data_IF_107431910959
#
_entry.id   IF_107431910959
#
_cell.length_a   1.000
_cell.length_b   1.000
_cell.length_c   1.000
_cell.angle_alpha   90.00
_cell.angle_beta   90.00
_cell.angle_gamma   90.00
#
_symmetry.space_group_name_H-M   'P 1'
#
loop_
_entity.id
_entity.type
_entity.pdbx_description
1 polymer ?
#
# COMPACT_ATOMS: atom_id res chain seq x y z
N UNK A 1 20.57 10.71 -3.05
CA UNK A 1 19.20 10.65 -3.58
C UNK A 1 18.54 10.33 -2.01
N UNK A 2 18.41 11.29 -0.87
CA UNK A 2 18.28 10.56 0.33
C UNK A 2 16.62 10.93 0.42
N UNK A 3 16.17 9.93 0.69
CA UNK A 3 14.76 9.67 1.12
C UNK A 3 14.58 10.58 2.13
N UNK A 4 13.60 10.96 2.68
CA UNK A 4 13.47 11.92 3.61
C UNK A 4 12.23 11.38 4.68
N UNK A 5 13.16 10.32 5.49
CA UNK A 5 12.27 9.61 6.49
C UNK A 5 11.62 10.32 7.52
N UNK A 6 10.62 10.67 7.61
CA UNK A 6 9.38 11.37 8.41
C UNK A 6 9.17 10.33 9.42
N UNK A 7 10.01 10.04 10.38
CA UNK A 7 10.02 9.13 11.85
C UNK A 7 10.05 10.23 12.81
N UNK A 8 9.08 9.58 13.89
CA UNK A 8 8.96 10.57 14.90
C UNK A 8 7.44 10.25 15.81
N UNK A 9 7.16 10.24 16.90
CA UNK A 9 5.75 10.78 17.24
C UNK A 9 4.42 10.08 17.20
N UNK A 10 4.49 9.05 17.71
CA UNK A 10 3.23 7.96 18.30
C UNK A 10 3.32 7.02 19.45
N UNK A 11 3.20 8.27 20.92
CA UNK A 11 3.20 7.36 22.12
C UNK A 11 1.54 7.65 22.37
N UNK A 12 1.27 6.27 22.55
CA UNK A 12 -0.10 5.29 23.03
C UNK A 12 -0.66 4.66 22.29
N UNK A 13 -0.52 3.42 22.16
CA UNK A 13 -0.64 2.24 22.64
C UNK A 13 0.06 1.18 22.37
N UNK A 14 0.12 0.26 23.07
CA UNK A 14 1.54 -1.00 23.18
C UNK A 14 1.58 -1.72 21.71
N UNK A 15 1.29 -1.13 20.37
CA UNK A 15 0.91 -1.61 19.25
C UNK A 15 2.05 -1.18 17.93
N UNK A 16 2.27 -1.77 17.35
CA UNK A 16 3.16 -1.46 16.50
C UNK A 16 3.31 -0.40 15.45
N UNK A 17 4.44 0.31 15.44
CA UNK A 17 4.51 1.71 15.25
C UNK A 17 4.70 1.96 13.60
N UNK A 18 5.13 0.46 13.28
CA UNK A 18 5.64 0.56 11.61
C UNK A 18 4.27 -0.47 10.54
N UNK A 19 4.35 -0.34 9.44
CA UNK A 19 3.71 -1.73 8.74
C UNK A 19 4.77 -2.76 8.86
N UNK A 20 4.80 -4.20 8.58
CA UNK A 20 5.37 -5.06 8.20
C UNK A 20 5.82 -4.78 6.79
N UNK A 21 7.21 -4.99 6.80
CA UNK A 21 8.26 -5.24 5.75
C UNK A 21 7.77 -6.82 4.51
N UNK A 22 7.11 -7.78 5.38
CA UNK A 22 6.35 -8.62 4.15
C UNK A 22 5.70 -8.53 2.98
N UNK A 23 6.27 -8.93 2.33
CA UNK A 23 5.56 -8.96 0.56
C UNK A 23 6.62 -7.79 0.21
N UNK A 24 7.35 -7.38 0.88
CA UNK A 24 7.94 -6.19 -0.24
C UNK A 24 8.87 -6.36 -0.69
N UNK A 25 9.02 -7.73 -1.28
CA UNK A 25 10.00 -8.42 -2.54
C UNK A 25 9.03 -8.79 -3.87
N UNK A 26 9.87 -9.15 -4.87
CA UNK A 26 9.44 -9.53 -6.07
C UNK A 26 8.57 -10.60 -5.44
N UNK A 27 8.16 -11.53 -6.41
CA UNK A 27 7.22 -13.02 -6.04
C UNK A 27 6.96 -13.18 -7.68
N UNK A 28 7.34 -14.28 -7.98
CA UNK A 28 6.25 -15.50 -9.07
C UNK A 28 5.06 -15.68 -8.92
N UNK A 29 4.12 -15.29 -9.98
CA UNK A 29 3.62 -14.90 -10.08
C UNK A 29 2.66 -16.55 -9.45
N UNK A 30 3.22 -17.31 -9.69
CA UNK A 30 2.55 -18.92 -8.51
C UNK A 30 2.56 -18.64 -7.12
N UNK A 31 4.14 -18.25 -6.86
CA UNK A 31 4.08 -17.83 -4.98
C UNK A 31 3.34 -16.87 -5.19
N UNK A 32 3.05 -15.77 -4.79
CA UNK A 32 2.30 -14.62 -5.33
C UNK A 32 0.30 -15.32 -5.15
N UNK A 33 0.07 -16.09 -6.20
CA UNK A 33 -1.33 -16.79 -5.94
C UNK A 33 -1.19 -17.60 -4.68
N UNK A 34 -0.56 -18.58 -4.71
CA UNK A 34 -0.44 -19.22 -3.23
C UNK A 34 -0.63 -18.45 -1.86
N UNK A 35 0.16 -17.23 -1.81
CA UNK A 35 0.59 -16.50 -0.47
C UNK A 35 -0.87 -15.70 -0.85
N UNK A 36 -1.52 -15.28 -1.56
CA UNK A 36 -2.82 -14.47 -1.63
C UNK A 36 -3.91 -15.92 -0.73
N UNK A 37 -3.95 -16.95 -1.44
CA UNK A 37 -5.24 -17.78 -0.95
C UNK A 37 -4.61 -18.15 0.48
N UNK A 38 -3.55 -18.37 0.73
CA UNK A 38 -3.02 -18.41 2.46
C UNK A 38 -3.50 -17.40 2.73
N UNK A 39 -3.48 -16.15 2.90
CA UNK A 39 -3.67 -14.87 3.96
C UNK A 39 -5.12 -14.89 3.35
N UNK A 40 -5.98 -14.85 2.47
CA UNK A 40 -7.93 -15.01 2.19
C UNK A 40 -7.95 -15.96 3.48
N UNK A 41 -7.88 -17.37 3.59
CA UNK A 41 -8.43 -18.35 4.39
C UNK A 41 -7.90 -18.30 5.66
N UNK A 42 -6.98 -16.97 5.84
CA UNK A 42 -6.43 -17.20 7.27
C UNK A 42 -7.36 -15.41 7.54
N UNK A 43 -7.91 -14.93 6.90
CA UNK A 43 -8.92 -14.16 7.41
C UNK A 43 -10.08 -14.40 7.51
N UNK A 44 -10.62 -15.47 6.33
CA UNK A 44 -12.16 -16.14 6.54
C UNK A 44 -11.87 -16.95 8.13
N UNK A 45 -11.32 -17.57 7.87
CA UNK A 45 -11.14 -18.17 9.95
C UNK A 45 -11.05 -17.13 11.09
N UNK A 46 -10.21 -15.97 10.94
CA UNK A 46 -10.39 -14.52 11.53
C UNK A 46 -12.01 -14.15 11.74
N UNK A 47 -12.69 -13.89 10.68
CA UNK A 47 -13.70 -13.60 10.15
C UNK A 47 -13.30 -12.05 9.75
N UNK A 48 -13.85 -12.26 8.82
CA UNK A 48 -13.58 -11.22 7.60
C UNK A 48 -14.39 -10.04 8.11
N UNK A 49 -15.44 -9.64 8.73
CA UNK A 49 -16.34 -8.53 9.48
C UNK A 49 -14.98 -7.77 10.55
N UNK A 50 -14.48 -8.26 11.10
CA UNK A 50 -13.57 -7.95 11.69
C UNK A 50 -12.23 -6.68 11.25
N UNK A 51 -12.42 -7.06 9.90
CA UNK A 51 -11.18 -6.39 8.93
C UNK A 51 -12.05 -5.22 8.34
N UNK A 52 -13.02 -5.84 7.91
CA UNK A 52 -14.21 -4.78 6.77
C UNK A 52 -14.22 -3.36 7.68
N UNK A 53 -14.05 -3.09 8.64
CA UNK A 53 -14.17 -1.81 9.49
C UNK A 53 -12.93 -0.90 8.89
N UNK A 54 -11.71 -1.73 9.35
CA UNK A 54 -10.43 -0.81 8.96
C UNK A 54 -10.43 -0.43 7.44
N UNK A 55 -10.75 -1.82 6.82
CA UNK A 55 -10.76 -1.81 5.02
C UNK A 55 -11.46 -0.78 4.88
N UNK A 56 -12.52 -0.28 5.04
CA UNK A 56 -13.66 0.83 4.60
C UNK A 56 -12.98 1.93 4.62
N UNK A 57 -12.16 2.06 6.15
CA UNK A 57 -11.58 3.71 6.52
C UNK A 57 -10.32 3.71 5.37
N UNK A 58 -9.74 2.56 5.21
CA UNK A 58 -8.71 2.62 4.35
C UNK A 58 -9.15 3.43 3.28
N UNK A 59 -10.43 2.76 2.75
CA UNK A 59 -10.66 2.91 1.46
C UNK A 59 -11.39 4.26 1.21
N UNK A 60 -11.97 4.46 2.12
CA UNK A 60 -12.62 6.28 2.03
C UNK A 60 -11.72 7.30 2.01
N UNK A 61 -10.33 7.04 3.29
CA UNK A 61 -9.06 8.04 3.09
C UNK A 61 -8.48 8.21 1.82
N UNK A 62 -8.24 6.52 1.04
CA UNK A 62 -7.83 6.49 -0.88
C UNK A 62 -8.60 7.31 -1.63
N UNK A 63 -10.34 7.49 -1.25
CA UNK A 63 -11.14 7.78 -2.55
C UNK A 63 -10.66 9.28 -2.22
N UNK A 64 -11.00 9.81 -0.88
CA UNK A 64 -10.91 11.28 -0.46
C UNK A 64 -9.62 12.00 -0.98
N UNK A 65 -7.88 11.28 -1.14
CA UNK A 65 -7.38 11.43 -1.70
C UNK A 65 -6.90 11.86 -3.24
N UNK A 66 -7.82 11.02 -3.73
CA UNK A 66 -7.73 10.63 -5.31
C UNK A 66 -7.37 11.54 -5.87
N UNK A 67 -8.54 12.69 -5.78
CA UNK A 67 -9.36 13.73 -7.02
C UNK A 67 -7.92 14.39 -6.68
N UNK A 68 -7.16 14.98 -5.69
CA UNK A 68 -6.08 15.68 -5.36
C UNK A 68 -4.33 15.10 -6.48
N UNK A 69 -4.32 13.87 -6.14
CA UNK A 69 -3.55 13.10 -6.18
C UNK A 69 -3.62 13.08 -8.12
N UNK A 70 -4.77 12.80 -8.79
CA UNK A 70 -5.16 12.76 -9.82
C UNK A 70 -4.95 14.17 -10.41
N UNK A 71 -5.05 15.52 -10.06
CA UNK A 71 -4.70 16.77 -10.13
C UNK A 71 -3.37 16.79 -10.20
N UNK A 72 -2.48 16.34 -9.41
CA UNK A 72 -1.15 16.79 -9.31
C UNK A 72 -0.76 15.60 -10.15
N UNK A 73 -0.60 14.54 -10.31
CA UNK A 73 -0.72 13.45 -11.98
C UNK A 73 -0.57 13.86 -13.14
N UNK A 74 -2.00 14.88 -13.17
CA UNK A 74 -2.53 15.70 -14.39
C UNK A 74 -1.40 16.78 -14.80
N UNK A 75 -0.65 17.36 -13.89
CA UNK A 75 -0.33 18.45 -14.16
C UNK A 75 1.26 18.02 -14.07
N UNK A 76 1.72 17.16 -13.62
CA UNK A 76 3.17 16.72 -13.29
C UNK A 76 3.74 15.81 -14.54
N UNK A 77 2.84 14.52 -14.72
CA UNK A 77 3.04 13.26 -15.34
C UNK A 77 3.62 13.43 -16.94
N UNK A 78 2.85 14.37 -17.59
CA UNK A 78 2.82 14.18 -18.99
C UNK A 78 4.38 14.77 -19.37
N UNK A 79 5.01 15.31 -18.54
CA UNK A 79 6.56 15.92 -18.98
C UNK A 79 7.17 15.52 -17.91
N UNK A 80 7.19 13.99 -17.49
CA UNK A 80 7.86 13.84 -16.49
C UNK A 80 8.90 12.16 -17.00
N UNK A 81 10.07 12.87 -17.37
CA UNK A 81 11.22 11.81 -17.73
C UNK A 81 11.57 10.63 -16.92
N UNK A 82 11.63 10.88 -15.28
CA UNK A 82 11.38 9.97 -14.29
C UNK A 82 10.00 9.44 -13.35
N UNK A 83 9.38 8.26 -14.37
CA UNK A 83 8.08 8.17 -13.91
C UNK A 83 8.35 7.48 -12.24
N UNK A 84 7.59 7.61 -11.43
CA UNK A 84 7.42 6.81 -10.24
C UNK A 84 7.35 5.28 -10.00
N UNK A 85 6.55 5.30 -11.78
CA UNK A 85 6.30 3.45 -11.77
C UNK A 85 7.71 2.25 -12.10
N UNK A 86 9.09 3.02 -12.56
CA UNK A 86 10.10 2.82 -12.86
C UNK A 86 11.20 2.95 -11.66
N UNK A 87 10.66 3.50 -10.78
CA UNK A 87 11.30 4.08 -9.65
C UNK A 87 11.44 2.31 -8.76
N UNK A 88 12.65 1.79 -8.32
CA UNK A 88 13.03 0.72 -7.50
C UNK A 88 11.99 0.40 -6.19
N UNK A 89 11.90 -1.26 -6.23
CA UNK A 89 10.59 -1.14 -4.37
C UNK A 89 10.08 -0.95 -4.52
N UNK A 90 8.79 -0.55 -5.07
CA UNK A 90 6.97 -0.58 -4.94
C UNK A 90 6.81 -1.85 -5.16
N UNK A 91 6.19 -2.42 -4.13
CA UNK A 91 5.60 -3.50 -3.94
C UNK A 91 4.34 -3.41 -2.84
N UNK A 92 3.45 -4.28 -3.18
CA UNK A 92 2.30 -4.90 -2.29
C UNK A 92 2.88 -5.49 -1.09
N UNK A 93 2.22 -4.88 0.26
CA UNK A 93 3.01 -5.10 1.13
C UNK A 93 2.09 -5.96 2.12
N UNK A 94 1.93 -7.18 3.26
CA UNK A 94 0.94 -7.65 3.73
C UNK A 94 -0.08 -6.62 4.39
N UNK A 95 -0.32 -5.35 4.57
CA UNK A 95 -1.29 -4.56 5.19
C UNK A 95 -1.68 -4.64 3.35
N UNK A 96 -1.68 -4.04 2.77
CA UNK A 96 -1.91 -4.21 1.23
C UNK A 96 -3.19 -4.77 1.13
N UNK A 97 -2.41 -6.81 1.23
CA UNK A 97 -2.99 -7.67 0.75
C UNK A 97 -4.78 -7.70 1.40
N UNK A 98 -4.09 -7.42 3.17
CA UNK A 98 -5.16 -8.06 3.99
C UNK A 98 -6.48 -7.08 3.81
N UNK A 99 -5.83 -5.54 3.35
CA UNK A 99 -7.08 -5.09 2.82
C UNK A 99 -7.71 -5.05 1.46
N UNK A 100 -6.95 -5.83 0.49
CA UNK A 100 -7.88 -6.05 -0.72
C UNK A 100 -8.50 -7.05 -0.59
N UNK A 101 -8.31 -8.01 0.45
CA UNK A 101 -9.22 -9.23 0.90
C UNK A 101 -10.29 -8.98 1.53
N UNK A 102 -9.59 -8.11 2.52
CA UNK A 102 -11.12 -7.49 3.38
C UNK A 102 -12.03 -6.34 2.51
N UNK A 103 -11.92 -6.26 1.77
CA UNK A 103 -13.11 -5.11 0.58
C UNK A 103 -13.63 -6.45 -0.39
N UNK A 104 -12.90 -7.52 0.01
CA UNK A 104 -13.62 -8.51 -1.08
C UNK A 104 -13.26 -7.94 -2.58
N UNK A 105 -12.31 -7.22 -2.56
CA UNK A 105 -11.97 -7.43 -4.06
C UNK A 105 -11.06 -7.84 -5.06
N UNK A 106 -11.20 -7.85 -6.63
CA UNK A 106 -10.45 -8.65 -7.37
C UNK A 106 -8.74 -8.40 -6.97
N UNK A 107 -7.94 -9.57 -6.46
CA UNK A 107 -6.69 -9.87 -6.10
C UNK A 107 -5.83 -9.39 -7.40
N UNK A 108 -4.58 -8.62 -6.79
CA UNK A 108 -3.98 -8.68 -8.07
C UNK A 108 -3.14 -9.67 -8.35
N UNK A 109 -2.98 -9.83 -10.00
CA UNK A 109 -2.71 -11.15 -10.40
C UNK A 109 -1.29 -11.47 -10.27
N UNK A 110 -0.36 -10.12 -9.69
CA UNK A 110 0.65 -10.77 -8.82
C UNK A 110 1.13 -9.62 -8.55
N UNK A 111 3.01 -9.35 -8.26
CA UNK A 111 3.30 -8.71 -7.28
C UNK A 111 3.48 -7.54 -8.64
N UNK A 112 3.79 -6.10 -8.59
CA UNK A 112 4.06 -5.02 -9.16
C UNK A 112 5.35 -5.52 -10.33
N UNK A 113 5.94 -6.61 -9.89
CA UNK A 113 6.99 -6.53 -10.75
C UNK A 113 7.28 -8.45 -10.16
N UNK A 114 8.24 -8.81 -11.30
CA UNK A 114 8.71 -9.87 -11.13
C UNK A 114 10.53 -9.88 -11.02
N UNK A 115 11.38 -8.20 -11.40
CA UNK A 115 12.41 -8.81 -10.82
C UNK A 115 12.39 -7.18 -10.39
N UNK A 116 13.48 -7.24 -9.39
CA UNK A 116 14.00 -5.84 -8.60
C UNK A 116 13.98 -4.59 -9.88
N UNK A 117 14.69 -5.40 -11.32
CA UNK A 117 14.75 -4.31 -12.42
C UNK A 117 13.88 -4.40 -13.28
N UNK A 118 12.38 -4.99 -13.46
CA UNK A 118 11.43 -5.00 -14.20
C UNK A 118 11.23 -3.21 -13.83
N UNK A 119 9.95 -3.07 -15.15
CA UNK A 119 9.33 -2.00 -14.59
C UNK A 119 8.00 -2.39 -14.05
N UNK A 120 7.01 -1.46 -13.13
CA UNK A 120 5.84 -2.00 -12.72
C UNK A 120 4.73 -2.66 -13.82
N UNK A 121 4.63 -3.89 -14.02
CA UNK A 121 3.49 -4.66 -14.69
C UNK A 121 1.92 -3.94 -14.60
N UNK A 122 2.19 -3.13 -13.97
CA UNK A 122 0.63 -1.96 -13.83
C UNK A 122 0.84 -0.90 -14.90
N UNK A 123 1.88 -0.28 -15.00
CA UNK A 123 1.84 0.40 -16.01
C UNK A 123 1.49 0.49 -17.45
N UNK A 124 0.48 1.36 -17.37
CA UNK A 124 0.18 1.71 -18.83
C UNK A 124 0.64 2.59 -19.24
N UNK A 125 0.00 2.98 -20.87
CA UNK A 125 0.23 3.87 -21.43
C UNK A 125 -0.05 5.55 -21.27
N UNK A 126 -0.71 5.92 -20.52
CA UNK A 126 -1.39 6.96 -19.84
C UNK A 126 -1.03 7.14 -18.06
N UNK A 127 0.15 6.33 -17.74
CA UNK A 127 0.10 5.93 -16.45
C UNK A 127 -0.27 4.49 -15.88
N UNK A 128 -0.18 4.49 -14.84
CA UNK A 128 -1.02 3.35 -13.66
C UNK A 128 -2.16 2.98 -14.47
N UNK A 129 -2.62 1.28 -14.84
CA UNK A 129 -3.95 1.21 -14.98
C UNK A 129 -4.74 0.45 -14.21
N UNK A 130 -4.16 0.63 -12.80
CA UNK A 130 -5.30 0.30 -11.40
C UNK A 130 -5.72 1.58 -11.11
N UNK A 131 -7.08 1.52 -10.84
CA UNK A 131 -7.42 2.58 -9.51
C UNK A 131 -7.06 2.41 -8.37
N UNK A 132 -7.07 3.47 -7.70
CA UNK A 132 -5.86 4.46 -6.74
C UNK A 132 -5.94 3.23 -5.61
N UNK A 133 -7.46 2.97 -5.09
CA UNK A 133 -7.80 2.16 -4.72
C UNK A 133 -7.47 0.69 -4.61
N UNK A 134 -6.96 0.59 -5.65
CA UNK A 134 -6.25 -1.17 -5.71
C UNK A 134 -4.86 -1.05 -5.92
N UNK A 135 -3.92 0.12 -5.75
CA UNK A 135 -2.42 0.64 -6.36
C UNK A 135 -2.04 -0.26 -4.54
N UNK A 136 -0.45 -0.25 -4.45
CA UNK A 136 0.15 -0.35 -3.12
C UNK A 136 -0.21 0.90 -2.27
N UNK A 137 0.20 0.63 -0.82
CA UNK A 137 -0.17 2.53 -0.47
C UNK A 137 1.03 3.27 -0.68
N UNK A 138 2.65 2.58 -0.85
CA UNK A 138 3.48 3.67 -1.26
C UNK A 138 2.75 4.79 -2.30
N UNK A 139 2.21 3.72 -3.30
CA UNK A 139 1.39 4.56 -4.33
C UNK A 139 0.94 5.46 -4.19
N UNK A 140 -0.13 5.50 -2.79
CA UNK A 140 -1.48 6.19 -2.20
C UNK A 140 -0.61 7.56 -1.90
N UNK A 141 0.10 7.31 -0.74
CA UNK A 141 0.83 8.63 0.01
C UNK A 141 2.10 8.79 -0.78
N UNK A 142 3.15 8.90 -1.62
CA UNK A 142 4.00 9.06 -2.07
C UNK A 142 4.02 10.81 -3.69
N UNK A 143 4.82 11.43 -2.91
CA UNK A 143 5.02 12.40 -3.86
C UNK A 143 6.07 12.32 -4.07
N UNK A 144 6.22 12.65 -6.00
CA UNK A 144 7.09 13.01 -6.20
C UNK A 144 8.13 14.11 -6.32
N UNK A 145 8.70 14.92 -6.07
CA UNK A 145 9.43 15.91 -6.31
C UNK A 145 8.52 17.16 -6.52
N UNK A 146 8.24 17.39 -7.85
CA UNK A 146 7.33 18.20 -8.39
C UNK A 146 5.62 18.76 -7.93
N UNK A 147 5.30 17.20 -7.19
CA UNK A 147 4.06 17.19 -6.82
C UNK A 147 3.90 17.78 -5.06
N UNK A 148 5.05 17.61 -4.65
CA UNK A 148 5.40 18.14 -3.32
C UNK A 148 5.71 19.53 -3.38
N UNK A 149 5.80 20.08 -4.34
CA UNK A 149 6.13 21.66 -4.54
C UNK A 149 4.77 22.09 -5.07
N UNK A 150 3.85 21.60 -5.69
CA UNK A 150 2.20 21.50 -5.78
C UNK A 150 1.62 21.65 -4.60
N UNK A 151 1.90 20.50 -3.54
CA UNK A 151 1.42 20.57 -2.19
C UNK A 151 1.69 21.95 -1.10
N UNK A 152 3.03 21.83 -1.46
CA UNK A 152 3.57 23.06 -0.25
C UNK A 152 2.98 24.90 -0.56
N UNK A 153 2.24 24.74 -2.00
CA UNK A 153 1.41 26.00 -2.26
C UNK A 153 0.02 26.04 -1.88
N UNK A 154 -0.04 24.60 -1.62
CA UNK A 154 -1.92 24.67 -1.14
C UNK A 154 -1.91 25.29 0.58
N UNK A 155 -3.34 25.62 1.03
CA UNK A 155 -3.63 26.38 2.17
C UNK A 155 -2.81 25.25 3.40
N UNK A 156 -2.43 25.85 4.12
CA UNK A 156 -2.17 25.24 5.54
C UNK A 156 -3.38 24.22 6.29
N UNK A 157 -4.12 24.66 5.79
CA UNK A 157 -5.56 23.64 6.40
C UNK A 157 -5.53 22.97 5.54
N UNK A 158 -5.65 22.70 4.52
CA UNK A 158 -5.66 21.77 3.27
C UNK A 158 -4.75 20.61 3.48
N UNK A 159 -3.64 21.26 3.82
CA UNK A 159 -2.40 20.71 4.17
C UNK A 159 -2.64 19.75 5.41
N UNK A 160 -2.78 20.39 6.42
CA UNK A 160 -3.04 19.65 7.49
C UNK A 160 -4.09 18.41 7.09
N UNK A 161 -5.43 18.82 6.25
CA UNK A 161 -6.35 17.77 6.11
C UNK A 161 -5.84 16.56 5.75
N UNK A 162 -5.02 17.00 4.74
CA UNK A 162 -4.15 15.75 3.39
C UNK A 162 -3.01 14.94 4.36
N UNK A 163 -2.53 15.71 5.34
CA UNK A 163 -1.54 14.68 6.61
C UNK A 163 -2.28 13.84 7.40
N UNK A 164 -3.21 14.64 7.93
CA UNK A 164 -4.66 13.80 8.98
C UNK A 164 -5.16 12.67 7.92
N UNK A 165 -5.52 12.64 7.08
CA UNK A 165 -6.28 11.29 6.14
C UNK A 165 -5.02 10.32 5.82
N UNK A 166 -4.18 10.40 5.61
CA UNK A 166 -2.95 10.01 5.52
C UNK A 166 -2.43 9.35 6.81
N UNK A 167 -2.74 9.89 8.10
CA UNK A 167 -2.20 9.37 8.98
C UNK A 167 -3.72 8.51 9.73
N UNK A 168 -5.06 8.65 9.37
CA UNK A 168 -6.28 7.70 9.64
C UNK A 168 -6.16 6.59 8.28
N UNK A 169 -5.64 6.40 7.30
CA UNK A 169 -5.12 5.67 6.41
C UNK A 169 -3.95 4.61 7.46
N UNK A 170 -2.81 5.17 7.37
CA UNK A 170 -1.84 4.20 8.19
C UNK A 170 -2.41 3.75 9.55
N UNK A 171 -3.23 3.91 10.37
CA UNK A 171 -3.72 4.30 11.68
C UNK A 171 -4.87 2.59 11.15
N UNK A 172 -5.39 2.51 10.40
CA UNK A 172 -6.34 1.83 9.82
C UNK A 172 -5.34 0.73 9.36
N UNK A 173 -4.65 0.42 8.76
CA UNK A 173 -3.31 -0.22 8.40
C UNK A 173 -2.71 -0.87 9.40
N UNK A 174 -2.01 -0.12 10.26
CA UNK A 174 -1.42 -1.09 11.55
C UNK A 174 -2.73 -1.61 12.45
N UNK A 175 -3.78 -1.40 12.25
CA UNK A 175 -5.34 -1.95 12.60
C UNK A 175 -5.34 -3.82 11.94
N UNK A 176 -5.42 -3.37 10.39
CA UNK A 176 -5.66 -4.72 9.91
C UNK A 176 -4.43 -5.36 10.24
N UNK A 177 -2.93 -5.40 10.21
CA UNK A 177 -2.12 -5.92 10.77
C UNK A 177 -2.29 -6.51 12.26
N UNK A 178 -2.60 -6.05 13.10
CA UNK A 178 -2.53 -6.18 14.69
C UNK A 178 -4.07 -7.05 14.81
N UNK A 179 -5.33 -6.92 13.69
CA UNK A 179 -6.00 -8.04 13.95
C UNK A 179 -5.81 -9.41 13.34
N UNK A 180 -4.72 -9.67 12.29
CA UNK A 180 -4.57 -10.79 11.74
C UNK A 180 -3.28 -11.32 13.05
N UNK A 181 -2.76 -10.71 13.35
CA UNK A 181 -1.34 -10.97 14.07
C UNK A 181 -1.85 -11.60 15.62
N UNK A 182 -3.22 -11.18 15.75
CA UNK A 182 -3.24 -11.67 17.11
C UNK A 182 -3.86 -13.45 16.76
N UNK A 183 -4.46 -13.46 15.68
CA UNK A 183 -4.41 -14.47 15.10
C UNK A 183 -3.68 -16.22 14.81
N UNK A 184 -2.25 -15.06 13.67
CA UNK A 184 -1.29 -15.82 12.90
C UNK A 184 -0.12 -14.49 13.81
N UNK A 185 0.61 -15.04 14.75
CA UNK A 185 1.65 -14.42 15.01
C UNK A 185 2.84 -14.83 14.28
N UNK A 186 3.92 -13.67 13.73
CA UNK A 186 4.93 -13.83 13.24
C UNK A 186 6.21 -14.76 13.60
N UNK A 187 5.56 -16.33 13.09
CA UNK A 187 6.62 -17.49 13.34
C UNK A 187 7.44 -17.00 12.56
N UNK A 188 8.88 -17.43 12.59
CA UNK A 188 10.24 -17.40 11.98
C UNK A 188 9.67 -18.22 10.39
N UNK A 189 9.79 -18.04 9.64
CA UNK A 189 9.84 -18.78 8.32
C UNK A 189 8.20 -19.39 7.82
N UNK A 190 7.24 -18.51 8.49
CA UNK A 190 5.29 -18.82 8.12
C UNK A 190 5.02 -18.11 6.67
N UNK A 191 6.38 -17.73 6.31
CA UNK A 191 5.67 -16.95 4.67
C UNK A 191 6.85 -17.64 3.67
N UNK A 192 7.29 -18.90 4.22
CA UNK A 192 8.18 -19.29 3.35
C UNK A 192 7.14 -20.19 2.06
N UNK A 193 7.62 -19.38 0.71
CA UNK A 193 6.75 -20.47 -0.22
C UNK A 193 7.58 -21.88 0.04
N UNK A 194 6.15 -23.00 -0.61
CA UNK A 194 6.50 -24.25 -0.22
C UNK A 194 7.79 -24.64 -1.14
N UNK A 195 8.96 -25.00 -1.00
CA UNK A 195 10.31 -25.67 -1.32
C UNK A 195 9.84 -24.89 -2.91
N UNK A 196 10.39 -23.70 -3.62
CA UNK A 196 10.77 -23.80 -4.68
C UNK A 196 11.97 -24.86 -5.16
N UNK A 197 11.73 -26.07 -4.95
CA UNK A 197 12.75 -27.08 -5.95
C UNK A 197 12.29 -27.30 -7.12
#
# INVERSE_FOLDING_TARGET
MTGMRMGGWLSGAPGRNEESSLCRRPYLDREWKVLMEQLADRVKKLGLKRFQMAARQIAAGIQWLDPLMESYCALTCPSCEDFCCTGQNVFYNRADILYLIALNAALPPGQTRNTASSPCRYLGPRGCALPRVRRPYVCVWFLCEPQMLLFLKERASFQRKVVGVMQEIRASRLLIEAIYEKGYPDEPGSFLPPNTR
#
